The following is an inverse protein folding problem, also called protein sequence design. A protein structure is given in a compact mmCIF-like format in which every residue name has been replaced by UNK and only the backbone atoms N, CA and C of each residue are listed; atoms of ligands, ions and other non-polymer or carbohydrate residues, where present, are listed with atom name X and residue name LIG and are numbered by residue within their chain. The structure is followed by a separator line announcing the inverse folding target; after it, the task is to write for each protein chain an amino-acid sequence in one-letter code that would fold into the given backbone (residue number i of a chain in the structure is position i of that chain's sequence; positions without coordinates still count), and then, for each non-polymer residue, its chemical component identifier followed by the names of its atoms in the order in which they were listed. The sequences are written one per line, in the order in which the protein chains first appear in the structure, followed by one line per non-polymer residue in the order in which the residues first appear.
data_IF_300054014578
#
_entry.id   IF_300054014578
#
_cell.length_a   1.000
_cell.length_b   1.000
_cell.length_c   1.000
_cell.angle_alpha   90.00
_cell.angle_beta   90.00
_cell.angle_gamma   90.00
#
_symmetry.space_group_name_H-M   'P 1'
#
loop_
_entity.id
_entity.type
_entity.pdbx_description
1 polymer ?
#
# COMPACT_ATOMS: atom_id res chain seq x y z
N UNK A 1 7.61 12.01 -6.91
CA UNK A 1 7.57 10.64 -7.74
C UNK A 1 8.30 9.51 -7.03
N UNK A 2 8.42 9.25 -5.95
CA UNK A 2 8.99 8.26 -5.20
C UNK A 2 7.91 7.98 -4.16
N UNK A 3 7.56 9.16 -3.14
CA UNK A 3 6.31 9.31 -2.48
C UNK A 3 4.74 9.27 -3.23
N UNK A 4 4.73 9.33 -4.05
CA UNK A 4 3.53 9.09 -4.93
C UNK A 4 3.36 7.47 -5.04
N UNK A 5 3.90 6.70 -6.07
CA UNK A 5 4.20 5.60 -6.07
C UNK A 5 4.16 4.49 -4.92
N UNK A 6 4.90 5.37 -3.79
CA UNK A 6 4.65 4.71 -2.31
C UNK A 6 2.78 4.89 -1.71
N UNK A 7 2.35 6.14 -1.84
CA UNK A 7 1.62 6.07 -1.53
C UNK A 7 0.19 5.16 -2.71
N UNK A 8 0.10 4.96 -3.77
CA UNK A 8 -0.35 4.34 -4.56
C UNK A 8 -0.68 3.10 -4.77
N UNK A 9 0.74 2.61 -4.29
CA UNK A 9 0.84 1.23 -3.80
C UNK A 9 0.05 0.52 -2.52
N UNK A 10 0.32 1.76 -1.61
CA UNK A 10 -0.09 1.18 -0.12
C UNK A 10 -2.03 1.49 -0.33
N UNK A 11 -2.30 2.57 -1.24
CA UNK A 11 -4.02 2.51 -1.77
C UNK A 11 -4.38 1.17 -2.26
N UNK A 12 -3.61 1.05 -3.15
CA UNK A 12 -4.21 -0.11 -4.30
C UNK A 12 -4.00 -1.39 -3.49
N UNK A 13 -2.56 -2.06 -2.91
CA UNK A 13 -2.77 -3.37 -1.70
C UNK A 13 -4.16 -3.19 -1.38
N UNK A 14 -4.41 -2.23 -0.57
CA UNK A 14 -5.74 -2.13 0.25
C UNK A 14 -7.43 -2.18 -0.43
N UNK A 15 -7.45 -0.95 -1.69
CA UNK A 15 -8.66 -1.07 -1.86
C UNK A 15 -8.79 -1.22 -3.55
N UNK A 16 -7.77 -1.95 -3.91
CA UNK A 16 -7.28 -1.90 -5.33
C UNK A 16 -8.46 -3.54 -5.72
N UNK A 17 -9.01 -4.52 -5.11
CA UNK A 17 -9.98 -4.90 -5.46
C UNK A 17 -11.16 -3.93 -5.79
N UNK A 18 -11.61 -3.02 -5.53
CA UNK A 18 -12.52 -2.06 -5.40
C UNK A 18 -12.76 -1.89 -6.41
N UNK A 19 -12.19 -1.20 -7.39
CA UNK A 19 -12.07 -0.95 -9.08
C UNK A 19 -12.03 -1.77 -9.63
N UNK A 20 -12.26 -1.07 -11.02
CA UNK A 20 -12.80 -2.10 -12.31
C UNK A 20 -11.40 -2.64 -12.59
N UNK A 21 -11.30 -3.97 -13.86
CA UNK A 21 -10.42 -4.73 -14.29
C UNK A 21 -9.69 -3.33 -14.93
N UNK A 22 -10.56 -2.39 -15.80
CA UNK A 22 -9.70 -1.58 -16.29
C UNK A 22 -8.77 -0.54 -15.46
N UNK A 23 -9.48 0.04 -14.42
CA UNK A 23 -8.53 0.50 -13.90
C UNK A 23 -7.70 -0.05 -12.80
N UNK A 24 -7.66 -1.32 -12.49
CA UNK A 24 -6.76 -1.79 -11.99
C UNK A 24 -5.14 -2.36 -12.93
N UNK A 25 -5.94 -2.40 -14.33
CA UNK A 25 -4.82 -2.64 -15.35
C UNK A 25 -4.17 -1.48 -15.68
N UNK A 26 -4.69 -0.45 -15.72
CA UNK A 26 -3.82 1.07 -16.10
C UNK A 26 -2.98 2.16 -14.52
N UNK A 27 -3.16 1.67 -13.30
CA UNK A 27 -2.60 1.50 -12.40
C UNK A 27 -1.72 0.67 -12.06
N UNK A 28 -1.72 -0.62 -12.92
CA UNK A 28 -0.28 -1.62 -12.70
C UNK A 28 0.66 -1.30 -14.07
N UNK A 29 -0.18 -0.69 -15.15
CA UNK A 29 1.09 -0.24 -16.12
C UNK A 29 1.79 0.99 -15.74
N UNK A 30 1.19 1.83 -15.17
CA UNK A 30 2.09 2.83 -15.27
C UNK A 30 2.78 3.05 -14.07
N UNK A 31 2.34 2.69 -12.35
CA UNK A 31 2.95 2.68 -11.31
C UNK A 31 3.78 1.12 -11.14
N UNK A 32 3.92 0.26 -11.60
CA UNK A 32 4.79 -0.92 -11.49
C UNK A 32 5.27 -1.44 -12.93
N UNK A 33 5.12 -1.20 -13.79
CA UNK A 33 5.56 -1.38 -14.69
C UNK A 33 6.05 -0.40 -15.60
N UNK A 34 6.30 1.19 -15.23
CA UNK A 34 6.49 2.12 -16.02
C UNK A 34 6.20 2.61 -16.94
N UNK A 35 5.24 2.10 -17.41
CA UNK A 35 4.22 2.56 -19.34
C UNK A 35 4.03 4.07 -19.00
N UNK A 36 4.44 4.55 -20.26
CA UNK A 36 3.82 6.08 -20.82
C UNK A 36 2.59 5.61 -20.58
N UNK A 37 1.86 7.34 -20.61
CA UNK A 37 0.00 6.99 -21.05
C UNK A 37 -0.18 6.35 -22.25
N UNK A 38 0.74 6.93 -23.58
CA UNK A 38 0.70 6.62 -24.63
C UNK A 38 0.70 5.37 -24.94
N UNK A 39 1.76 4.40 -23.82
CA UNK A 39 1.79 3.09 -24.14
C UNK A 39 1.05 2.05 -23.64
N UNK A 40 0.13 2.92 -22.48
CA UNK A 40 -1.20 1.74 -22.17
C UNK A 40 -2.24 2.15 -23.18
N UNK A 41 -2.43 3.27 -23.65
CA UNK A 41 -3.68 3.67 -24.36
C UNK A 41 -3.56 2.53 -25.92
N UNK A 42 -1.96 2.40 -26.37
CA UNK A 42 -1.78 1.05 -27.43
C UNK A 42 -2.47 -0.08 -26.58
N UNK A 43 -2.03 -0.87 -25.29
CA UNK A 43 -2.46 -1.88 -24.60
C UNK A 43 -3.79 -1.87 -24.25
N UNK A 44 -4.76 -1.09 -24.39
CA UNK A 44 -5.97 -1.08 -23.74
C UNK A 44 -7.05 -0.92 -24.76
N UNK A 45 -6.20 -0.33 -26.02
CA UNK A 45 -7.01 0.19 -27.38
C UNK A 45 -8.14 1.39 -27.05
N UNK A 46 -7.17 2.51 -26.10
CA UNK A 46 -8.14 3.42 -25.96
C UNK A 46 -7.39 4.74 -26.50
N UNK A 47 -7.58 6.01 -26.58
CA UNK A 47 -6.49 7.32 -26.68
C UNK A 47 -5.81 7.60 -25.44
N UNK A 48 -4.44 8.21 -25.21
CA UNK A 48 -4.11 8.60 -24.14
C UNK A 48 -4.97 9.22 -23.29
N UNK A 49 -5.66 10.57 -23.87
CA UNK A 49 -6.80 10.90 -22.92
C UNK A 49 -7.86 10.25 -22.35
N UNK A 50 -7.83 9.44 -22.97
CA UNK A 50 -8.88 8.20 -22.28
C UNK A 50 -8.26 7.58 -20.89
N UNK A 51 -6.46 7.15 -21.03
CA UNK A 51 -5.71 6.52 -20.25
C UNK A 51 -5.65 7.96 -19.36
N UNK A 52 -5.80 8.39 -18.95
CA UNK A 52 -5.52 10.14 -18.01
C UNK A 52 -6.69 10.13 -17.30
N UNK A 53 -8.14 9.55 -18.33
CA UNK A 53 -9.18 10.06 -17.21
C UNK A 53 -9.24 8.88 -16.33
N UNK A 54 -9.03 7.60 -17.11
CA UNK A 54 -9.35 6.39 -16.26
C UNK A 54 -8.42 6.21 -15.03
N UNK A 55 -7.16 6.55 -15.30
CA UNK A 55 -6.09 6.70 -14.23
C UNK A 55 -6.63 7.73 -12.99
N UNK A 56 -6.68 8.95 -13.63
CA UNK A 56 -7.48 10.03 -12.29
C UNK A 56 -8.48 9.68 -11.84
N UNK A 57 -9.81 8.49 -12.15
CA UNK A 57 -10.57 8.17 -11.83
C UNK A 57 -10.66 7.62 -10.62
N UNK A 58 -9.32 6.48 -11.37
CA UNK A 58 -9.52 4.97 -10.28
C UNK A 58 -8.33 5.52 -9.47
N UNK A 59 -7.57 6.81 -9.21
CA UNK A 59 -6.91 7.83 -7.73
C UNK A 59 -7.94 8.20 -7.29
N UNK A 60 -8.96 8.88 -7.81
CA UNK A 60 -9.81 9.24 -6.86
C UNK A 60 -10.95 7.96 -5.85
N UNK A 61 -11.03 6.93 -6.82
CA UNK A 61 -12.02 6.10 -5.95
C UNK A 61 -11.01 5.66 -4.77
N UNK A 62 -9.71 5.67 -5.15
CA UNK A 62 -8.62 5.00 -4.17
C UNK A 62 -8.75 5.83 -2.21
N UNK A 63 -8.44 6.92 -2.98
CA UNK A 63 -8.79 8.12 -2.27
C UNK A 63 -10.35 8.10 -1.35
N UNK A 64 -11.68 8.29 -1.87
CA UNK A 64 -12.26 8.20 -1.44
C UNK A 64 -12.60 7.39 -0.81
N UNK A 65 -12.10 6.44 -0.81
CA UNK A 65 -12.05 5.12 0.10
C UNK A 65 -11.32 4.62 1.52
N UNK A 66 -9.69 5.15 1.15
CA UNK A 66 -9.31 6.10 2.61
C UNK A 66 -10.12 7.13 2.70
N UNK A 67 -10.10 7.61 2.50
CA UNK A 67 -11.09 9.02 3.41
C UNK A 67 -12.22 8.36 4.44
N UNK A 68 -13.16 7.57 3.94
CA UNK A 68 -13.86 7.11 4.55
C UNK A 68 -13.48 5.50 5.76
N UNK A 69 -12.49 5.06 5.02
CA UNK A 69 -11.96 3.48 5.77
C UNK A 69 -10.99 3.96 6.65
N UNK A 70 -10.15 4.70 6.58
CA UNK A 70 -8.77 5.01 6.96
C UNK A 70 -7.88 3.65 7.28
N UNK A 71 -8.03 2.69 6.44
CA UNK A 71 -6.91 1.73 6.75
C UNK A 71 -5.45 1.65 6.47
N UNK A 72 -5.03 2.54 5.38
CA UNK A 72 -3.83 2.80 4.84
C UNK A 72 -3.21 4.10 6.37
N UNK A 73 -3.85 4.39 6.92
CA UNK A 73 -3.06 5.24 8.30
C UNK A 73 -3.29 4.67 9.10
N UNK A 74 -4.65 3.13 9.66
CA UNK A 74 -4.24 1.90 10.75
C UNK A 74 -2.98 2.02 10.46
N UNK A 75 -2.84 1.12 9.48
CA UNK A 75 -1.70 0.39 9.12
C UNK A 75 -0.54 1.30 9.83
N UNK A 76 -0.11 2.17 9.38
CA UNK A 76 0.93 2.46 9.84
C UNK A 76 1.22 3.02 11.38
N UNK A 77 -0.10 3.43 11.54
CA UNK A 77 -0.51 3.81 13.09
C UNK A 77 0.10 2.19 14.06
N UNK A 78 -0.75 1.21 13.52
CA UNK A 78 -0.71 -0.09 14.21
C UNK A 78 1.00 -0.47 13.84
N UNK A 79 1.43 -0.55 12.86
CA UNK A 79 2.96 -0.72 13.07
C UNK A 79 3.77 0.41 13.36
N UNK A 80 3.98 1.40 13.39
CA UNK A 80 4.24 2.08 14.21
C UNK A 80 4.48 1.98 15.77
N UNK A 81 3.04 1.53 16.55
CA UNK A 81 3.39 1.07 18.02
C UNK A 81 3.35 -0.47 18.11
N UNK A 82 4.11 -1.16 17.12
CA UNK A 82 4.04 -2.93 17.24
C UNK A 82 5.57 -2.56 16.75
N UNK A 83 6.00 -1.62 16.03
CA UNK A 83 7.73 -1.34 16.08
C UNK A 83 8.50 -0.94 17.69
N UNK A 84 7.75 -0.21 18.63
CA UNK A 84 7.71 1.19 19.31
C UNK A 84 7.53 -0.42 20.64
N UNK A 85 7.01 -1.18 20.78
CA UNK A 85 6.33 -2.74 21.69
C UNK A 85 7.69 -3.49 21.74
N UNK A 86 8.11 -4.00 20.40
CA UNK A 86 9.39 -4.63 19.91
C UNK A 86 10.43 -4.09 20.71
N UNK A 87 10.69 -2.70 20.41
CA UNK A 87 11.89 -1.92 20.83
C UNK A 87 11.85 -1.68 22.50
N UNK A 88 11.06 -2.01 23.25
CA UNK A 88 10.78 -2.03 24.39
C UNK A 88 11.05 -3.42 25.14
N UNK A 89 11.13 -3.99 24.24
CA UNK A 89 11.21 -5.76 25.02
C UNK A 89 12.28 -5.50 24.67
N UNK A 90 13.05 -4.76 23.92
CA UNK A 90 14.67 -5.43 23.35
C UNK A 90 15.34 -5.06 23.89
N UNK A 91 15.54 -5.55 25.34
CA UNK A 91 16.47 -4.82 26.40
C UNK A 91 17.54 -6.20 26.60
N UNK A 92 19.25 -5.96 27.30
CA UNK A 92 19.75 -7.28 27.33
C UNK A 92 19.25 -8.49 28.58
N UNK A 93 18.25 -7.63 29.57
CA UNK A 93 18.09 -8.30 30.32
C UNK A 93 16.40 -9.26 30.96
N UNK A 94 16.16 -8.76 29.03
CA UNK A 94 14.83 -9.86 29.16
C UNK A 94 15.11 -10.92 28.01
N UNK A 95 16.43 -10.90 27.24
CA UNK A 95 17.13 -11.81 26.60
C UNK A 95 16.69 -13.12 26.81
N UNK A 96 17.11 -13.52 28.00
CA UNK A 96 17.49 -14.98 28.49
C UNK A 96 15.69 -15.40 29.16
N UNK A 97 14.74 -14.57 29.10
CA UNK A 97 12.89 -14.90 29.33
C UNK A 97 12.42 -15.40 28.03
N UNK A 98 12.27 -16.40 28.35
CA UNK A 98 11.63 -17.05 27.08
C UNK A 98 10.56 -16.98 26.49
N UNK A 99 8.93 -16.17 27.43
CA UNK A 99 7.81 -15.40 27.33
C UNK A 99 8.42 -14.33 26.71
N UNK A 100 9.62 -13.60 27.05
CA UNK A 100 9.73 -12.52 26.37
C UNK A 100 10.06 -12.46 24.66
N UNK A 101 10.68 -13.68 24.72
CA UNK A 101 11.76 -13.77 23.09
C UNK A 101 10.20 -14.45 22.42
N UNK A 102 9.14 -15.22 22.75
CA UNK A 102 8.41 -15.69 22.46
C UNK A 102 7.16 -14.70 21.58
N UNK A 103 7.10 -13.59 22.90
CA UNK A 103 6.33 -12.33 22.22
C UNK A 103 7.09 -11.12 21.56
N UNK A 104 8.01 -11.33 21.26
CA UNK A 104 9.30 -10.46 20.20
C UNK A 104 8.63 -11.21 19.12
N UNK A 105 9.21 -12.97 19.05
CA UNK A 105 8.37 -13.20 17.59
C UNK A 105 7.23 -12.90 16.96
N UNK A 106 6.77 -13.21 18.00
CA UNK A 106 5.32 -13.33 17.43
C UNK A 106 4.64 -11.45 16.46
N UNK A 107 4.94 -10.22 17.92
CA UNK A 107 5.19 -9.19 16.97
C UNK A 107 6.08 -8.73 15.67
N UNK A 108 6.90 -9.81 15.60
CA UNK A 108 7.99 -9.13 14.36
C UNK A 108 7.11 -10.02 13.41
N UNK A 109 6.71 -11.14 13.73
CA UNK A 109 6.02 -11.59 12.24
C UNK A 109 4.37 -10.22 11.85
N UNK A 110 3.92 -9.56 13.15
CA UNK A 110 2.81 -8.88 12.65
C UNK A 110 3.95 -7.84 11.73
N UNK A 111 5.01 -6.87 12.01
CA UNK A 111 5.27 -5.95 11.31
C UNK A 111 6.24 -6.61 10.15
N UNK A 112 6.80 -7.28 9.64
CA UNK A 112 7.50 -7.97 8.48
C UNK A 112 6.66 -8.75 7.64
#
# INVERSE_FOLDING_TARGET
MLNKVLKISLLYDFYGALLTAKQQTSLELLYFQDLSLSEIGEQLEVSRQAVHDLLKRAEQILDEHEEKLQLVARYHEERQLLREVVKLLDQPYLDADSQVQAAKDKLKRLIN
#
